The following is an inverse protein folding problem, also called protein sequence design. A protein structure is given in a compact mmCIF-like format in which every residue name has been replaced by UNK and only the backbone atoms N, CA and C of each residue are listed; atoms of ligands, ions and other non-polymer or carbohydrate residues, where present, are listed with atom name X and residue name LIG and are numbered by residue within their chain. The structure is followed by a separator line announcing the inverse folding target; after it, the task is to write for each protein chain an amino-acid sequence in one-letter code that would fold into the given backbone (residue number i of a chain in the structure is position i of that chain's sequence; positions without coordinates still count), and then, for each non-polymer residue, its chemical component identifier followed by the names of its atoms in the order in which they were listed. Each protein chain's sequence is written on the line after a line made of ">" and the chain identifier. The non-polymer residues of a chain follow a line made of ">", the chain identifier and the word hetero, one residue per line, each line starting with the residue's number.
data_IF_194371196113
#
_entry.id   IF_194371196113
#
_cell.length_a   1.000
_cell.length_b   1.000
_cell.length_c   1.000
_cell.angle_alpha   90.00
_cell.angle_beta   90.00
_cell.angle_gamma   90.00
#
_symmetry.space_group_name_H-M   'P 1'
#
loop_
_entity.id
_entity.type
_entity.pdbx_description
1 polymer ?
#
# COMPACT_ATOMS: atom_id res chain seq x y z
N UNK A 1 -22.55 28.19 -40.67
CA UNK A 1 -21.04 28.62 -39.76
C UNK A 1 -21.83 29.01 -38.16
N UNK A 2 -21.18 28.45 -36.90
CA UNK A 2 -20.93 26.67 -36.83
C UNK A 2 -21.42 26.53 -35.38
N UNK A 3 -21.61 24.83 -35.25
CA UNK A 3 -22.19 25.10 -34.21
C UNK A 3 -20.77 24.35 -32.64
N UNK A 4 -20.80 25.15 -32.39
CA UNK A 4 -19.47 25.02 -31.20
C UNK A 4 -19.99 23.61 -30.10
N UNK A 5 -19.62 22.46 -30.46
CA UNK A 5 -19.64 21.35 -29.16
C UNK A 5 -18.72 21.65 -27.80
N UNK A 6 -19.10 22.27 -27.32
CA UNK A 6 -18.75 22.35 -25.95
C UNK A 6 -18.65 20.72 -25.27
N UNK A 7 -17.47 19.71 -25.80
CA UNK A 7 -17.62 19.09 -25.01
C UNK A 7 -17.07 19.17 -23.41
N UNK A 8 -18.05 18.31 -23.06
CA UNK A 8 -18.07 18.69 -21.38
C UNK A 8 -17.12 17.79 -21.14
N UNK A 9 -15.80 18.42 -20.22
CA UNK A 9 -14.40 17.26 -19.66
C UNK A 9 -15.12 16.10 -19.44
N UNK A 10 -14.56 15.16 -19.77
CA UNK A 10 -15.04 13.40 -19.29
C UNK A 10 -14.54 13.67 -17.86
N UNK A 11 -15.39 13.62 -16.74
CA UNK A 11 -15.39 13.49 -15.41
C UNK A 11 -14.15 11.83 -14.69
N UNK A 12 -13.56 11.91 -14.35
CA UNK A 12 -12.44 11.47 -13.62
C UNK A 12 -13.18 9.73 -13.16
N UNK A 13 -12.63 8.81 -13.69
CA UNK A 13 -13.04 7.55 -12.76
C UNK A 13 -13.13 7.52 -11.80
N UNK A 14 -12.78 8.03 -11.02
CA UNK A 14 -12.43 8.33 -9.15
C UNK A 14 -13.69 8.80 -9.03
N UNK A 15 -14.17 10.29 -10.03
CA UNK A 15 -15.48 11.64 -9.97
C UNK A 15 -16.67 10.39 -9.79
N UNK A 16 -16.61 9.47 -11.17
CA UNK A 16 -17.62 8.56 -11.37
C UNK A 16 -18.29 7.49 -9.96
N UNK A 17 -16.94 6.85 -9.61
CA UNK A 17 -16.83 6.08 -8.72
C UNK A 17 -17.67 6.73 -7.21
N UNK A 18 -16.95 8.06 -6.95
CA UNK A 18 -17.77 8.85 -5.71
C UNK A 18 -19.19 9.60 -5.86
N UNK A 19 -19.48 9.90 -7.18
CA UNK A 19 -20.57 10.17 -6.77
C UNK A 19 -22.12 8.90 -6.81
N UNK A 20 -21.40 7.60 -6.75
CA UNK A 20 -22.31 6.37 -6.68
C UNK A 20 -21.50 5.42 -5.29
N UNK A 21 -20.85 6.51 -4.34
CA UNK A 21 -20.28 5.84 -3.34
C UNK A 21 -20.18 6.76 -1.96
N UNK A 22 -20.40 6.78 -0.87
CA UNK A 22 -19.78 7.39 0.33
C UNK A 22 -18.13 8.11 -0.08
N UNK A 23 -18.28 9.01 -0.14
CA UNK A 23 -16.84 9.68 0.22
C UNK A 23 -16.53 9.73 1.77
N UNK A 24 -15.24 9.67 2.23
CA UNK A 24 -14.60 9.80 3.44
C UNK A 24 -13.29 10.92 3.33
N UNK A 25 -13.13 12.22 3.63
CA UNK A 25 -11.42 12.65 4.26
C UNK A 25 -10.90 12.40 5.23
N UNK A 26 -9.78 12.44 5.18
CA UNK A 26 -8.87 11.93 6.14
C UNK A 26 -7.83 12.26 6.38
N UNK A 27 -7.03 13.28 7.30
CA UNK A 27 -6.15 14.23 7.29
C UNK A 27 -5.16 13.35 7.76
N UNK A 28 -3.78 12.98 7.66
CA UNK A 28 -2.60 12.99 8.28
C UNK A 28 -2.22 14.01 8.95
N UNK A 29 -0.69 13.63 9.96
CA UNK A 29 0.69 14.41 9.67
C UNK A 29 0.76 15.06 8.32
N UNK A 30 1.12 16.35 8.05
CA UNK A 30 1.05 17.10 6.82
C UNK A 30 0.18 17.29 5.96
N UNK A 31 0.08 18.45 5.07
CA UNK A 31 -1.06 19.03 4.38
C UNK A 31 -1.44 17.89 3.62
N UNK A 32 -1.46 16.86 3.41
CA UNK A 32 -1.57 15.65 2.23
C UNK A 32 -3.24 15.23 2.94
N UNK A 33 -4.21 15.99 1.55
CA UNK A 33 -5.16 15.19 1.70
C UNK A 33 -5.88 13.97 0.90
N UNK A 34 -6.23 12.83 1.68
CA UNK A 34 -6.75 11.78 0.98
C UNK A 34 -7.56 11.61 0.98
N UNK A 35 -8.18 11.14 -0.31
CA UNK A 35 -9.79 11.33 -0.54
C UNK A 35 -9.97 9.66 -0.35
N UNK A 36 -10.95 8.96 0.37
CA UNK A 36 -10.88 7.33 0.47
C UNK A 36 -12.12 7.37 -0.05
N UNK A 37 -12.71 6.25 -0.92
CA UNK A 37 -13.80 6.05 -1.86
C UNK A 37 -14.15 4.65 -1.44
N UNK A 38 -15.22 4.58 -1.12
CA UNK A 38 -15.67 3.01 -0.91
C UNK A 38 -16.07 2.01 -2.50
N UNK A 39 -15.66 1.64 -2.84
CA UNK A 39 -15.38 0.83 -4.12
C UNK A 39 -16.03 -0.71 -4.02
N UNK A 40 -16.58 -1.03 -4.99
CA UNK A 40 -17.41 -2.18 -5.20
C UNK A 40 -15.93 -2.96 -5.43
N UNK A 41 -15.37 -4.01 -4.72
CA UNK A 41 -14.77 -5.50 -4.24
C UNK A 41 -14.65 -5.66 -5.87
N UNK A 42 -14.87 -6.21 -6.42
CA UNK A 42 -15.24 -7.00 -7.61
C UNK A 42 -14.65 -6.32 -8.58
N UNK A 43 -14.47 -4.64 -8.78
CA UNK A 43 -13.77 -3.60 -9.33
C UNK A 43 -12.28 -3.62 -9.55
N UNK A 44 -12.01 -3.81 -8.56
CA UNK A 44 -10.45 -3.89 -8.29
C UNK A 44 -9.62 -4.96 -8.62
N UNK A 45 -8.55 -5.01 -8.95
CA UNK A 45 -7.78 -5.80 -9.98
C UNK A 45 -6.81 -6.50 -8.74
N UNK A 46 -6.22 -7.33 -8.51
CA UNK A 46 -4.58 -8.05 -8.01
C UNK A 46 -3.99 -8.08 -8.94
N UNK A 47 -2.68 -7.85 -8.66
CA UNK A 47 -1.82 -7.71 -9.42
C UNK A 47 -0.48 -9.33 -9.31
N UNK A 48 -0.88 -9.37 -7.64
CA UNK A 48 0.01 -10.61 -7.48
C UNK A 48 -0.91 -11.84 -6.62
N UNK A 49 -0.10 -12.70 -6.25
CA UNK A 49 -1.01 -13.84 -5.48
C UNK A 49 -0.97 -13.99 -4.09
N UNK A 50 -2.16 -14.50 -2.44
CA UNK A 50 -2.19 -14.27 -1.70
C UNK A 50 -1.24 -15.73 -1.09
N UNK A 51 -0.85 -15.08 0.12
CA UNK A 51 -0.71 -15.98 1.08
C UNK A 51 -1.96 -16.64 2.09
N UNK A 52 -2.14 -17.93 1.47
CA UNK A 52 -3.66 -19.04 2.41
C UNK A 52 -3.55 -18.62 3.76
N UNK A 53 -2.14 -19.11 4.60
CA UNK A 53 -2.25 -18.96 5.91
C UNK A 53 -2.00 -17.62 6.66
N UNK A 54 -2.03 -16.39 5.80
CA UNK A 54 -1.83 -15.26 6.17
C UNK A 54 -3.14 -14.13 5.77
N UNK A 55 -4.00 -14.82 4.87
CA UNK A 55 -5.39 -14.99 4.75
C UNK A 55 -6.39 -15.18 6.29
N UNK A 56 -6.02 -16.31 6.22
CA UNK A 56 -6.40 -17.19 8.12
C UNK A 56 -6.86 -16.10 8.73
N UNK A 57 -5.46 -15.52 9.05
CA UNK A 57 -4.77 -14.65 10.23
C UNK A 57 -5.67 -13.65 9.88
N UNK A 58 -5.11 -12.61 8.73
CA UNK A 58 -6.17 -11.53 8.59
C UNK A 58 -7.85 -11.48 8.35
N UNK A 59 -8.37 -12.39 8.35
CA UNK A 59 -9.49 -12.90 8.43
C UNK A 59 -10.14 -12.70 9.51
N UNK A 60 -9.49 -13.47 10.91
CA UNK A 60 -9.76 -13.97 11.92
C UNK A 60 -9.77 -12.85 13.13
N UNK A 61 -8.56 -11.73 12.35
CA UNK A 61 -8.66 -10.38 12.88
C UNK A 61 -9.70 -9.26 12.36
N UNK A 62 -9.79 -9.35 11.36
CA UNK A 62 -11.09 -8.30 10.61
C UNK A 62 -12.05 -8.38 11.40
N UNK A 63 -13.01 -9.72 11.58
CA UNK A 63 -13.68 -10.22 12.00
C UNK A 63 -14.08 -9.95 13.72
N UNK A 64 -12.54 -10.21 14.54
CA UNK A 64 -12.55 -10.03 16.23
C UNK A 64 -12.54 -8.79 16.18
N UNK A 65 -12.04 -7.52 15.74
CA UNK A 65 -11.88 -6.15 15.59
C UNK A 65 -13.42 -5.63 14.86
N UNK A 66 -14.03 -6.24 14.61
CA UNK A 66 -15.44 -5.94 13.90
C UNK A 66 -15.38 -4.53 13.11
N UNK A 67 -14.02 -3.99 12.43
CA UNK A 67 -13.66 -3.04 11.77
C UNK A 67 -12.73 -3.49 10.68
N UNK A 68 -12.49 -2.65 9.54
CA UNK A 68 -11.47 -2.65 8.49
C UNK A 68 -10.47 -1.30 8.90
N UNK A 69 -9.44 -1.23 9.73
CA UNK A 69 -8.37 -0.39 10.12
C UNK A 69 -7.81 0.75 9.39
N UNK A 70 -7.84 -0.17 8.23
CA UNK A 70 -6.86 0.80 7.15
C UNK A 70 -7.41 0.63 5.56
N UNK A 71 -7.42 1.73 4.62
CA UNK A 71 -8.05 1.44 3.45
C UNK A 71 -6.91 0.46 2.81
N UNK A 72 -7.26 -0.23 1.75
CA UNK A 72 -6.73 -0.54 0.19
C UNK A 72 -5.84 0.84 -0.64
N UNK A 73 -4.86 0.34 -1.17
CA UNK A 73 -3.97 1.81 -1.91
C UNK A 73 -4.47 0.41 -3.88
N UNK A 74 -5.11 1.64 -4.77
CA UNK A 74 -4.97 1.29 -6.22
C UNK A 74 -4.97 2.12 -6.89
N UNK A 75 -4.65 2.10 -7.86
CA UNK A 75 -4.02 2.87 -9.53
C UNK A 75 -5.16 3.13 -9.78
N UNK A 76 -5.74 4.67 -9.35
CA UNK A 76 -6.76 5.15 -9.92
C UNK A 76 -7.28 4.72 -11.60
N UNK A 77 -6.39 4.74 -12.19
CA UNK A 77 -6.79 4.68 -13.68
C UNK A 77 -7.48 2.69 -13.89
N UNK A 78 -6.31 2.47 -13.73
CA UNK A 78 -6.18 0.84 -13.58
C UNK A 78 -7.61 -0.46 -12.90
N UNK A 79 -7.33 0.67 -11.50
CA UNK A 79 -7.90 -0.02 -10.57
C UNK A 79 -7.02 -1.49 -9.99
N UNK A 80 -6.04 -1.28 -10.12
CA UNK A 80 -4.84 -2.54 -9.84
C UNK A 80 -4.84 -2.36 -8.12
N UNK A 81 -4.98 -2.90 -7.35
CA UNK A 81 -4.45 -3.28 -6.10
C UNK A 81 -2.98 -2.96 -6.24
N UNK A 82 -2.44 -1.90 -4.97
CA UNK A 82 -1.16 -1.90 -5.14
C UNK A 82 -0.33 -1.88 -3.57
N UNK A 83 -1.66 -1.95 -2.51
CA UNK A 83 -1.11 -2.54 -1.14
C UNK A 83 -2.78 -3.06 -1.12
N UNK A 84 -2.16 -3.92 0.15
CA UNK A 84 -3.40 -4.48 0.99
C UNK A 84 -4.44 -5.34 0.14
N UNK A 85 -3.75 -6.26 -0.75
CA UNK A 85 -4.21 -7.80 -1.25
C UNK A 85 -4.52 -8.46 -0.71
N UNK A 86 -4.10 -8.70 0.50
CA UNK A 86 -5.11 -9.88 1.72
C UNK A 86 -6.10 -8.79 2.49
N UNK A 87 -6.14 -7.42 2.48
CA UNK A 87 -7.50 -7.06 3.02
C UNK A 87 -8.45 -7.56 2.02
N UNK A 88 -8.10 -7.03 0.88
CA UNK A 88 -9.35 -7.30 -0.43
C UNK A 88 -9.59 -8.84 -0.66
N UNK A 89 -8.45 -9.85 -0.34
CA UNK A 89 -8.70 -11.24 -0.17
C UNK A 89 -9.65 -11.47 0.84
N UNK A 90 -9.58 -11.19 2.18
CA UNK A 90 -10.45 -11.14 3.37
C UNK A 90 -11.89 -10.59 3.18
N UNK A 91 -11.74 -9.58 2.65
CA UNK A 91 -12.92 -9.02 2.59
C UNK A 91 -14.23 -9.75 1.50
N UNK A 92 -13.19 -10.22 0.38
CA UNK A 92 -13.79 -10.77 -0.67
C UNK A 92 -14.35 -12.08 -0.41
N UNK A 93 -13.51 -13.02 0.52
CA UNK A 93 -13.71 -14.33 0.80
C UNK A 93 -14.83 -14.53 2.09
N UNK A 94 -15.11 -13.16 2.95
CA UNK A 94 -15.83 -13.10 3.64
C UNK A 94 -17.59 -12.24 3.03
N UNK A 95 -17.60 -12.20 2.28
CA UNK A 95 -18.61 -11.76 1.25
C UNK A 95 -18.79 -10.39 1.29
N UNK A 96 -17.97 -9.86 1.78
CA UNK A 96 -18.17 -7.93 1.70
C UNK A 96 -18.46 -7.70 0.58
N UNK A 97 -19.26 -6.38 -0.17
CA UNK A 97 -19.59 -6.07 -0.98
C UNK A 97 -18.38 -4.52 -1.79
N UNK A 98 -18.66 -4.05 -0.74
CA UNK A 98 -17.27 -2.36 -0.85
C UNK A 98 -16.29 -2.87 -0.20
N UNK A 99 -15.24 -1.69 -0.44
CA UNK A 99 -14.02 -1.98 0.72
C UNK A 99 -13.87 -0.20 0.73
N UNK A 100 -13.01 0.27 1.51
CA UNK A 100 -12.50 1.79 1.40
C UNK A 100 -11.26 1.22 0.46
N UNK A 101 -10.87 2.89 -0.09
CA UNK A 101 -9.85 2.86 -1.26
C UNK A 101 -9.01 4.12 -1.25
N UNK A 102 -8.09 3.85 -0.82
CA UNK A 102 -6.81 4.95 -0.92
C UNK A 102 -6.61 4.95 -2.56
N UNK A 103 -6.88 6.36 -3.39
CA UNK A 103 -6.62 6.17 -4.91
C UNK A 103 -5.41 6.90 -4.63
N UNK A 104 -4.32 6.19 -5.78
CA UNK A 104 -3.46 6.96 -6.23
C UNK A 104 -2.41 6.94 -7.94
N UNK A 105 -2.14 7.59 -8.24
CA UNK A 105 -1.74 7.66 -9.85
C UNK A 105 -0.41 6.61 -9.86
N UNK A 106 -0.07 5.47 -10.01
CA UNK A 106 1.01 4.70 -10.11
C UNK A 106 1.81 5.20 -11.10
N UNK A 107 1.60 5.70 -12.37
CA UNK A 107 2.65 5.86 -13.54
C UNK A 107 3.17 6.93 -13.38
N UNK A 108 2.04 7.90 -13.32
CA UNK A 108 2.57 9.59 -13.04
C UNK A 108 3.14 9.97 -12.04
N UNK A 109 3.06 9.32 -10.75
CA UNK A 109 3.40 10.03 -9.42
C UNK A 109 4.65 9.40 -9.19
N UNK A 110 5.77 9.90 -9.47
CA UNK A 110 7.75 9.92 -9.18
C UNK A 110 7.80 9.84 -8.14
N UNK A 111 6.72 10.12 -7.06
CA UNK A 111 7.21 9.80 -5.85
C UNK A 111 6.62 8.21 -4.83
N UNK A 112 5.86 7.63 -5.97
CA UNK A 112 6.11 6.28 -5.66
C UNK A 112 6.84 5.49 -6.17
N UNK A 113 7.47 4.83 -5.57
CA UNK A 113 8.92 3.86 -5.65
C UNK A 113 8.43 2.21 -5.61
N UNK A 114 9.08 1.37 -6.54
CA UNK A 114 8.63 0.19 -6.15
C UNK A 114 9.85 -0.99 -5.84
N UNK A 115 10.36 -1.61 -4.18
CA UNK A 115 10.96 -2.35 -4.38
C UNK A 115 10.37 -3.95 -3.96
N UNK A 116 11.10 -4.72 -3.59
CA UNK A 116 11.15 -5.92 -3.22
C UNK A 116 10.79 -6.37 -1.31
N UNK A 117 11.94 -5.63 -1.07
CA UNK A 117 11.74 -5.63 0.36
C UNK A 117 12.18 -4.21 1.28
N UNK A 118 11.45 -4.37 2.36
CA UNK A 118 11.56 -3.23 3.37
C UNK A 118 12.55 -1.94 3.68
N UNK A 119 14.08 -2.64 2.94
CA UNK A 119 14.82 -1.67 3.28
C UNK A 119 14.88 -1.31 2.00
N UNK A 120 14.54 -1.48 1.14
CA UNK A 120 14.96 -0.53 -0.29
C UNK A 120 13.78 1.24 0.00
N UNK A 121 13.24 1.13 1.02
CA UNK A 121 13.09 2.63 1.65
C UNK A 121 13.74 3.58 1.76
N UNK A 122 15.06 3.05 2.03
CA UNK A 122 16.18 3.72 2.19
C UNK A 122 17.25 3.61 1.62
N UNK A 123 17.45 3.11 0.58
CA UNK A 123 18.59 2.54 -0.26
C UNK A 123 17.61 2.51 -1.83
N UNK A 124 18.57 3.07 -2.84
CA UNK A 124 18.42 2.70 -3.60
C UNK A 124 19.11 1.42 -4.91
N UNK A 125 18.45 0.76 -4.84
CA UNK A 125 19.10 -0.54 -5.08
C UNK A 125 19.26 -1.02 -6.70
N UNK A 126 19.80 -0.23 -7.50
CA UNK A 126 18.96 0.40 -9.28
C UNK A 126 19.39 -1.22 -9.98
N UNK A 127 19.38 -2.69 -9.19
CA UNK A 127 19.54 -3.37 -10.16
C UNK A 127 18.61 -4.84 -10.09
N UNK A 128 17.22 -4.22 -9.41
CA UNK A 128 16.21 -5.04 -9.57
C UNK A 128 14.36 -3.86 -9.60
N UNK A 129 14.13 -3.57 -10.97
CA UNK A 129 13.39 -2.00 -10.52
C UNK A 129 12.23 -3.24 -11.19
N UNK A 130 11.30 -3.61 -10.55
CA UNK A 130 10.07 -3.82 -10.44
C UNK A 130 9.37 -2.27 -11.23
N UNK A 131 8.92 -1.86 -12.43
CA UNK A 131 8.11 -1.09 -12.72
C UNK A 131 6.98 -0.86 -12.22
N UNK A 132 6.23 0.44 -12.18
CA UNK A 132 4.97 0.31 -12.13
C UNK A 132 3.50 -0.14 -13.45
N UNK A 133 4.51 -0.04 -14.57
CA UNK A 133 3.81 -0.76 -15.52
C UNK A 133 3.93 -2.14 -15.96
N UNK A 134 4.91 -2.83 -14.91
CA UNK A 134 5.00 -4.23 -15.00
C UNK A 134 3.58 -4.60 -13.79
N UNK A 135 3.64 -3.78 -12.70
CA UNK A 135 2.63 -3.67 -11.60
C UNK A 135 1.22 -3.85 -12.40
N UNK A 136 1.16 -2.89 -12.86
CA UNK A 136 -0.16 -2.56 -14.05
C UNK A 136 -0.77 -3.61 -14.69
N UNK A 137 0.13 -4.26 -15.64
CA UNK A 137 0.07 -4.95 -17.09
C UNK A 137 -0.36 -6.23 -16.41
N UNK A 138 -0.01 -6.68 -14.94
CA UNK A 138 -0.16 -7.89 -14.14
C UNK A 138 -1.67 -7.80 -13.55
N UNK A 139 -2.19 -6.94 -13.37
CA UNK A 139 -3.08 -7.16 -12.40
C UNK A 139 -4.61 -6.49 -13.39
N UNK A 140 -4.06 -5.95 -14.88
CA UNK A 140 -5.00 -5.84 -15.79
C UNK A 140 -5.35 -7.24 -16.89
N UNK A 141 -3.79 -7.72 -17.00
CA UNK A 141 -4.15 -9.28 -17.49
C UNK A 141 -4.76 -10.11 -16.74
N UNK A 142 -4.34 -10.13 -15.51
CA UNK A 142 -4.50 -11.23 -14.43
C UNK A 142 -3.74 -12.10 -14.20
N UNK A 143 -2.40 -12.12 -15.00
CA UNK A 143 -1.41 -12.93 -14.95
C UNK A 143 -0.69 -12.24 -13.61
N UNK A 144 -1.06 -13.22 -12.35
CA UNK A 144 -0.57 -12.47 -11.13
C UNK A 144 0.93 -13.19 -10.88
N UNK A 145 1.63 -12.23 -10.66
CA UNK A 145 2.81 -12.01 -9.69
C UNK A 145 2.96 -13.12 -8.71
N UNK A 146 4.14 -13.60 -8.63
CA UNK A 146 4.35 -14.82 -7.14
C UNK A 146 4.03 -13.58 -5.99
N UNK A 147 3.47 -14.08 -4.46
CA UNK A 147 3.48 -13.25 -3.72
C UNK A 147 4.28 -12.35 -2.89
N UNK A 148 4.16 -11.60 -2.59
CA UNK A 148 4.89 -9.99 -2.48
C UNK A 148 6.67 -9.70 -3.11
N UNK A 149 5.73 -10.08 -4.28
CA UNK A 149 6.92 -9.57 -5.81
C UNK A 149 7.20 -8.38 -5.29
N UNK A 150 5.90 -7.49 -5.25
CA UNK A 150 6.36 -5.61 -4.95
C UNK A 150 5.89 -5.35 -3.04
N UNK A 151 7.01 -4.29 -3.35
CA UNK A 151 6.71 -3.34 -2.28
C UNK A 151 6.23 -2.05 -2.18
N UNK A 152 5.20 -1.50 -2.27
CA UNK A 152 5.42 -0.10 -2.76
C UNK A 152 5.54 1.04 -1.54
N UNK A 153 6.58 1.83 -2.08
CA UNK A 153 7.00 3.36 -1.21
C UNK A 153 5.61 4.32 -1.39
N UNK A 154 5.04 4.76 -0.65
CA UNK A 154 4.20 6.07 -1.18
C UNK A 154 4.79 7.08 -0.35
N UNK A 155 4.60 8.04 -0.77
CA UNK A 155 5.08 9.39 -0.24
C UNK A 155 4.02 10.07 0.82
N UNK A 156 4.04 8.64 1.77
CA UNK A 156 3.65 8.54 3.14
C UNK A 156 4.38 7.76 3.57
N UNK A 157 4.13 7.50 5.29
CA UNK A 157 4.90 6.36 6.14
C UNK A 157 3.72 5.36 6.28
N UNK A 158 1.98 6.14 6.25
CA UNK A 158 1.62 4.95 7.06
C UNK A 158 0.26 5.09 5.87
N UNK A 159 -0.76 4.40 5.42
CA UNK A 159 -1.75 4.91 5.02
C UNK A 159 -2.84 5.44 6.52
N UNK A 160 -3.79 6.41 6.04
CA UNK A 160 -4.65 6.98 7.09
C UNK A 160 -5.72 5.34 7.67
N UNK A 161 -5.19 5.87 9.32
CA UNK A 161 -6.39 4.84 10.21
C UNK A 161 -7.79 5.08 9.57
N UNK A 162 -8.54 4.25 9.66
CA UNK A 162 -10.00 4.49 9.22
C UNK A 162 -10.86 4.05 10.38
N UNK A 163 -10.62 3.18 10.87
CA UNK A 163 -11.47 1.72 11.79
C UNK A 163 -13.00 2.14 11.46
N UNK A 164 -13.05 1.44 9.85
CA UNK A 164 -14.24 1.59 9.23
C UNK A 164 -15.01 0.34 9.67
N UNK A 165 -16.28 0.34 10.20
CA UNK A 165 -16.93 -0.70 10.56
C UNK A 165 -17.28 -1.55 9.60
N UNK A 166 -17.27 -3.21 9.34
CA UNK A 166 -17.34 -4.43 8.78
C UNK A 166 -19.37 -4.34 8.39
N UNK A 167 -20.14 -3.77 8.68
CA UNK A 167 -21.58 -3.50 8.77
C UNK A 167 -21.92 -2.22 7.77
N UNK A 168 -20.53 -1.77 7.65
CA UNK A 168 -21.36 -0.12 6.59
C UNK A 168 -20.66 -0.92 4.94
N UNK A 169 -19.82 -2.27 5.07
CA UNK A 169 -19.42 -2.20 3.69
C UNK A 169 -20.30 -3.02 2.81
N UNK A 170 -21.45 -3.26 3.38
CA UNK A 170 -22.99 -4.25 2.84
C UNK A 170 -21.84 -5.70 2.56
N UNK A 171 -23.19 -6.73 2.62
CA UNK A 171 -22.75 -7.84 2.78
C UNK A 171 -23.55 -8.83 2.02
N UNK A 172 -23.03 -9.48 1.48
CA UNK A 172 -23.47 -10.67 0.12
C UNK A 172 -22.38 -11.92 0.75
N UNK A 173 -22.96 -12.96 -0.26
CA UNK A 173 -22.65 -14.86 -0.44
C UNK A 173 -20.86 -14.14 -0.39
N UNK A 174 -20.32 -15.35 0.38
CA UNK A 174 -18.81 -15.57 0.07
C UNK A 174 -18.23 -15.88 -1.24
N UNK A 175 -17.23 -15.23 -1.67
CA UNK A 175 -16.75 -15.82 -2.74
C UNK A 175 -15.81 -16.41 -2.45
N UNK A 176 -14.84 -17.28 -3.84
CA UNK A 176 -13.97 -18.30 -3.74
C UNK A 176 -12.94 -17.25 -4.43
N UNK A 177 -11.79 -17.66 -3.53
CA UNK A 177 -10.52 -16.78 -4.05
C UNK A 177 -9.67 -17.34 -4.06
N UNK A 178 -9.84 -18.56 -4.47
CA UNK A 178 -8.50 -19.56 -4.25
C UNK A 178 -7.70 -19.60 -5.50
N UNK A 179 -8.11 -19.15 -6.91
CA UNK A 179 -7.41 -18.51 -7.68
C UNK A 179 -6.68 -17.43 -7.47
N UNK A 180 -6.90 -16.80 -6.60
CA UNK A 180 -6.07 -15.80 -6.30
C UNK A 180 -5.05 -16.06 -5.22
N UNK A 181 -4.83 -17.43 -4.79
CA UNK A 181 -3.87 -18.05 -3.77
C UNK A 181 -2.89 -18.30 -4.68
N UNK A 182 -1.01 -18.77 -4.02
CA UNK A 182 -0.68 -19.53 -4.26
C UNK A 182 -0.94 -20.51 -3.72
N UNK A 183 -1.02 -21.78 -4.43
CA UNK A 183 -0.65 -23.59 -3.88
C UNK A 183 0.59 -23.77 -3.04
N UNK A 184 0.40 -23.65 -2.32
CA UNK A 184 1.55 -23.99 -1.14
C UNK A 184 1.20 -25.15 -0.06
N UNK A 185 1.51 -25.92 0.64
CA UNK A 185 1.72 -26.63 1.79
C UNK A 185 1.88 -25.65 2.96
N UNK A 186 1.42 -26.16 4.31
CA UNK A 186 1.50 -25.37 5.26
C UNK A 186 2.80 -25.20 5.84
N UNK A 187 3.75 -26.11 5.49
CA UNK A 187 5.27 -25.75 5.61
C UNK A 187 6.29 -25.37 4.78
N UNK A 188 5.39 -24.89 3.41
CA UNK A 188 5.83 -23.76 2.88
C UNK A 188 5.25 -22.25 3.26
N UNK A 189 3.79 -22.24 3.23
CA UNK A 189 3.43 -21.07 4.12
C UNK A 189 4.07 -20.07 5.25
N UNK A 190 4.80 -21.71 6.50
CA UNK A 190 5.36 -21.02 7.77
C UNK A 190 6.95 -20.53 7.13
N UNK A 191 7.64 -21.39 5.96
CA UNK A 191 9.26 -20.82 5.29
C UNK A 191 8.61 -19.06 5.10
N UNK A 192 7.29 -19.07 4.37
CA UNK A 192 7.13 -17.47 3.74
C UNK A 192 6.79 -16.97 4.86
N UNK A 193 6.11 -17.00 5.89
CA UNK A 193 5.96 -16.39 7.34
C UNK A 193 7.48 -15.86 7.89
N UNK A 194 8.22 -16.79 8.13
CA UNK A 194 9.60 -16.73 8.64
C UNK A 194 10.62 -15.34 8.08
N UNK A 195 10.43 -15.70 6.38
CA UNK A 195 11.17 -15.30 5.89
C UNK A 195 10.73 -13.30 5.55
N UNK A 196 9.37 -12.85 6.53
CA UNK A 196 8.54 -12.06 6.60
C UNK A 196 9.31 -11.20 7.70
N UNK A 197 9.68 -12.19 9.12
CA UNK A 197 9.96 -11.42 10.16
C UNK A 197 11.51 -11.18 9.77
N UNK A 198 12.21 -12.24 8.84
CA UNK A 198 13.56 -11.59 8.42
C UNK A 198 14.08 -10.24 7.67
N UNK A 199 12.67 -9.87 6.72
CA UNK A 199 12.52 -8.78 6.10
C UNK A 199 12.12 -7.82 7.09
N UNK A 200 11.43 -7.77 7.97
CA UNK A 200 11.44 -6.87 9.23
C UNK A 200 12.87 -6.28 10.48
N UNK A 201 13.73 -7.92 10.66
CA UNK A 201 14.69 -7.94 11.55
C UNK A 201 15.85 -6.81 10.27
N UNK A 202 15.88 -6.89 9.22
CA UNK A 202 16.63 -6.93 8.52
C UNK A 202 16.66 -4.79 8.24
N UNK A 203 15.54 -5.04 8.37
CA UNK A 203 14.69 -3.32 8.35
C UNK A 203 15.24 -2.67 9.77
N UNK A 204 15.23 -3.58 10.84
CA UNK A 204 15.41 -2.69 11.80
C UNK A 204 16.83 -2.73 12.17
N UNK A 205 17.87 -3.62 11.25
CA UNK A 205 19.19 -3.75 11.18
C UNK A 205 19.84 -2.61 11.09
N UNK A 206 19.40 -2.14 9.59
CA UNK A 206 19.43 -0.69 9.32
C UNK A 206 19.46 0.31 9.20
N UNK A 207 18.12 0.46 9.92
CA UNK A 207 17.71 1.52 10.91
C UNK A 207 18.99 1.88 12.28
N UNK A 208 18.98 0.72 12.87
CA UNK A 208 19.91 1.28 13.70
C UNK A 208 21.10 1.51 13.54
N UNK A 209 21.68 0.77 12.75
CA UNK A 209 23.20 1.56 12.30
C UNK A 209 22.85 3.19 11.22
N UNK A 210 21.80 3.41 10.78
CA UNK A 210 21.85 4.64 10.84
C UNK A 210 21.45 5.91 11.74
N UNK A 211 20.83 5.27 12.71
CA UNK A 211 20.94 5.91 13.75
C UNK A 211 22.11 6.55 14.31
N UNK A 212 23.13 4.99 14.64
CA UNK A 212 24.34 5.45 15.32
C UNK A 212 25.23 6.34 14.31
N UNK A 213 25.25 6.24 12.79
CA UNK A 213 25.52 7.12 12.15
C UNK A 213 25.85 8.18 12.35
N UNK A 214 24.06 8.90 12.27
CA UNK A 214 23.63 10.33 12.61
C UNK A 214 24.33 10.41 13.98
N UNK A 215 24.15 10.13 15.12
CA UNK A 215 24.46 10.18 16.21
C UNK A 215 25.88 11.00 16.39
N UNK A 216 26.68 10.34 15.51
CA UNK A 216 28.31 10.83 15.44
C UNK A 216 28.20 11.61 14.76
N UNK A 217 27.23 12.12 13.74
CA UNK A 217 27.65 13.54 12.82
C UNK A 217 27.54 14.03 13.48
N UNK A 218 26.25 14.16 14.44
CA UNK A 218 25.79 15.04 15.50
C UNK A 218 26.73 15.56 16.49
N UNK A 219 27.38 14.56 17.21
CA UNK A 219 28.87 14.97 18.34
C UNK A 219 30.01 15.54 17.76
N UNK A 220 30.33 14.99 16.38
CA UNK A 220 31.37 15.59 15.31
C UNK A 220 31.00 17.15 15.08
N UNK A 221 29.75 17.18 15.01
CA UNK A 221 29.44 18.56 14.50
C UNK A 221 28.79 19.61 15.57
N UNK A 222 28.94 19.16 16.72
CA UNK A 222 28.91 19.71 18.01
C UNK A 222 30.29 19.97 19.06
N UNK A 223 31.54 19.25 18.17
CA UNK A 223 32.68 19.20 18.55
C UNK A 223 33.03 20.59 18.41
N UNK A 224 32.92 20.90 16.56
CA UNK A 224 33.77 21.66 16.00
C UNK A 224 32.52 23.48 16.67
N UNK A 225 31.80 23.19 17.11
CA UNK A 225 31.01 24.39 17.18
C UNK A 225 31.82 25.23 18.74
N UNK A 226 32.63 23.86 19.12
CA UNK A 226 32.95 24.13 20.46
C UNK A 226 34.20 24.68 20.77
N UNK A 227 34.73 24.33 19.53
CA UNK A 227 35.97 24.78 18.92
C UNK A 227 36.51 26.01 18.36
N UNK A 228 35.33 26.73 17.76
CA UNK A 228 34.77 27.59 17.05
C UNK A 228 34.47 28.95 17.98
N UNK A 229 34.01 28.71 19.37
CA UNK A 229 33.57 29.71 20.40
C UNK A 229 35.07 29.61 21.13
N UNK A 230 35.98 28.73 21.14
CA UNK A 230 36.94 28.66 22.19
C UNK A 230 37.94 29.42 21.62
N UNK A 231 38.05 29.32 19.89
CA UNK A 231 39.21 29.84 19.14
C UNK A 231 38.81 31.82 19.05
N UNK A 232 37.60 32.14 19.20
CA UNK A 232 37.00 33.64 19.38
C UNK A 232 36.95 34.28 20.63
N UNK A 233 37.65 33.93 21.37
CA UNK A 233 38.32 34.58 22.74
C UNK A 233 39.65 34.53 23.10
N UNK A 234 40.15 34.35 22.28
CA UNK A 234 41.07 33.55 22.29
C UNK A 234 42.05 35.41 21.75
#
# INVERSE_FOLDING_TARGET
>A
MENLWTTNPKKSRSQQLSQEGRSAQCKLAGNLHFKIVFVPIEQLKPHEKGSPLYLELLKNEILKDGVLKYPIIADEKSLVILDGMHRWLALQSLGYEKIPVLFVNALENPKIRIGSRRVHRYIDNSNKHITAKEVISAGLSGSLMPPRTTRHFFPFLKPPRIDCPLDSLGKSVPKDVSKYLVEASSEECRKVIKSWLEEISEELDFLKKRIEEVEKEKEEFLARIKNLNNNNFS
#
